data_IF_779356789385
#
_entry.id   IF_779356789385
#
_cell.length_a   1.000
_cell.length_b   1.000
_cell.length_c   1.000
_cell.angle_alpha   90.00
_cell.angle_beta   90.00
_cell.angle_gamma   90.00
#
_symmetry.space_group_name_H-M   'P 1'
#
loop_
_entity.id
_entity.type
_entity.pdbx_description
1 polymer ?
#
# COMPACT_ATOMS: atom_id res chain seq x y z
N UNK A 1 -2.30 31.62 22.32
CA UNK A 1 -1.13 31.02 22.26
C UNK A 1 -1.30 29.62 22.58
N UNK A 2 -0.44 28.73 21.53
CA UNK A 2 -0.78 27.20 22.11
C UNK A 2 0.28 26.53 22.92
N UNK A 3 1.23 27.49 23.24
CA UNK A 3 2.20 27.42 23.90
C UNK A 3 3.65 26.25 23.16
N UNK A 4 3.64 25.26 24.42
CA UNK A 4 4.93 24.10 23.46
C UNK A 4 4.05 22.85 22.57
N UNK A 5 4.69 22.93 21.53
CA UNK A 5 4.02 21.68 20.99
C UNK A 5 4.04 20.22 21.60
N UNK A 6 3.36 19.86 20.73
CA UNK A 6 2.71 18.36 21.94
C UNK A 6 4.19 17.29 21.68
N UNK A 7 4.40 16.14 22.53
CA UNK A 7 5.08 14.97 22.42
C UNK A 7 4.27 13.95 20.92
N UNK A 8 4.66 13.42 20.49
CA UNK A 8 5.10 12.01 19.46
C UNK A 8 5.17 11.01 20.13
N UNK A 9 4.54 9.99 20.75
CA UNK A 9 5.82 8.45 20.51
C UNK A 9 5.79 8.29 19.39
N UNK A 10 7.49 7.69 19.58
CA UNK A 10 8.29 7.60 18.25
C UNK A 10 8.35 8.69 17.06
N UNK A 11 7.95 9.56 17.28
CA UNK A 11 8.57 10.79 16.49
C UNK A 11 9.02 12.04 16.77
N UNK A 12 10.17 12.11 16.02
CA UNK A 12 11.00 12.89 16.47
C UNK A 12 10.39 14.53 15.58
N UNK A 13 10.86 15.29 16.46
CA UNK A 13 10.52 16.85 15.74
C UNK A 13 11.78 17.46 14.85
N UNK A 14 11.20 17.93 13.66
CA UNK A 14 11.73 18.84 12.89
C UNK A 14 12.76 19.81 13.18
N UNK A 15 14.46 19.60 13.28
CA UNK A 15 15.00 20.63 13.72
C UNK A 15 14.81 22.28 13.30
N UNK A 16 14.93 23.39 14.17
CA UNK A 16 14.55 24.10 14.16
C UNK A 16 12.87 24.51 14.73
N UNK A 17 12.45 23.51 15.23
CA UNK A 17 10.83 23.64 15.38
C UNK A 17 11.19 24.19 16.87
N UNK A 18 12.24 24.70 17.39
CA UNK A 18 11.94 24.63 19.33
C UNK A 18 11.23 26.10 19.46
N UNK A 19 10.46 26.16 20.18
CA UNK A 19 9.73 27.81 20.79
C UNK A 19 8.10 27.43 21.05
N UNK A 20 8.23 28.65 21.52
CA UNK A 20 6.20 28.93 21.87
C UNK A 20 5.67 29.17 20.53
N UNK A 21 4.42 28.23 20.49
CA UNK A 21 3.73 28.38 19.19
C UNK A 21 2.54 29.38 19.57
N UNK A 22 1.81 30.55 18.41
CA UNK A 22 1.24 31.00 18.50
C UNK A 22 0.11 30.92 17.34
N UNK A 23 -1.23 31.19 17.39
CA UNK A 23 -2.11 31.13 16.40
C UNK A 23 -1.83 30.95 14.92
N UNK A 24 -2.16 29.67 14.19
CA UNK A 24 -1.43 29.37 12.68
C UNK A 24 -0.42 28.43 12.75
N UNK A 25 0.54 28.68 13.91
CA UNK A 25 1.81 27.95 13.75
C UNK A 25 1.81 26.42 13.47
N UNK A 26 2.28 25.94 12.87
CA UNK A 26 2.97 24.76 12.54
C UNK A 26 3.73 23.59 12.76
N UNK A 27 4.19 22.43 13.10
CA UNK A 27 5.04 21.87 13.60
C UNK A 27 4.96 20.43 13.08
N UNK A 28 6.61 20.53 12.59
CA UNK A 28 6.65 19.11 11.50
C UNK A 28 7.54 18.31 12.60
N UNK A 29 7.25 16.68 12.17
CA UNK A 29 7.59 15.23 12.98
C UNK A 29 7.75 14.86 11.85
N UNK A 30 8.99 13.84 12.22
CA UNK A 30 9.18 12.69 11.16
C UNK A 30 8.88 11.76 12.79
N UNK A 31 9.11 9.83 11.77
CA UNK A 31 9.10 9.34 12.52
C UNK A 31 10.66 8.15 12.80
N UNK A 32 10.44 7.98 13.93
CA UNK A 32 11.85 7.48 14.49
C UNK A 32 11.72 6.11 13.12
N UNK A 33 13.22 5.19 13.11
CA UNK A 33 13.15 4.00 12.14
C UNK A 33 12.71 3.28 13.07
N UNK A 34 12.10 2.27 11.71
CA UNK A 34 11.07 1.34 11.79
C UNK A 34 9.79 1.72 12.25
N UNK A 35 9.45 2.80 12.29
CA UNK A 35 7.58 3.15 12.81
C UNK A 35 7.29 4.32 11.52
N UNK A 36 6.07 4.06 11.54
CA UNK A 36 5.31 4.97 10.06
C UNK A 36 3.90 5.57 10.50
N UNK A 37 3.26 6.46 9.47
CA UNK A 37 2.72 7.13 10.07
C UNK A 37 1.45 6.08 9.80
N UNK A 38 0.21 6.26 11.08
CA UNK A 38 -0.53 5.37 11.18
C UNK A 38 -0.33 3.95 10.88
N UNK A 39 1.07 3.28 10.75
CA UNK A 39 1.70 2.20 9.83
C UNK A 39 1.32 1.72 8.37
N UNK A 40 1.07 2.97 7.77
CA UNK A 40 1.83 3.40 6.43
C UNK A 40 3.12 3.30 5.94
N UNK A 41 3.33 3.24 4.36
CA UNK A 41 4.75 3.32 4.44
C UNK A 41 4.57 3.94 3.05
N UNK A 42 5.87 5.52 3.11
CA UNK A 42 6.22 5.94 2.35
C UNK A 42 5.48 5.94 0.67
N UNK A 43 5.59 5.23 0.49
CA UNK A 43 5.03 4.75 -0.97
C UNK A 43 3.58 4.78 -1.35
N UNK A 44 2.83 4.96 -0.17
CA UNK A 44 1.38 5.38 -0.20
C UNK A 44 1.20 6.23 0.98
N UNK A 45 1.89 7.35 1.59
CA UNK A 45 1.94 8.34 2.18
C UNK A 45 3.19 8.74 2.55
N UNK A 46 3.80 9.51 1.63
CA UNK A 46 5.10 10.08 1.77
C UNK A 46 5.70 10.56 3.54
N UNK A 47 7.37 10.59 2.98
CA UNK A 47 7.78 10.96 4.49
C UNK A 47 6.52 11.76 5.34
N UNK A 48 6.48 11.29 6.69
CA UNK A 48 5.47 11.60 6.94
C UNK A 48 5.18 12.63 8.16
N UNK A 49 5.02 13.85 7.43
CA UNK A 49 5.33 15.09 7.97
C UNK A 49 4.27 15.18 8.58
N UNK A 50 3.87 14.98 9.96
CA UNK A 50 2.99 15.48 10.69
C UNK A 50 2.81 16.69 11.35
N UNK A 51 1.88 17.46 10.77
CA UNK A 51 1.46 18.70 11.14
C UNK A 51 0.50 18.73 11.83
N UNK A 52 1.35 19.69 13.27
CA UNK A 52 0.53 20.24 14.52
C UNK A 52 0.06 22.02 14.04
N UNK A 53 -0.93 22.20 13.69
CA UNK A 53 -1.59 23.19 13.58
C UNK A 53 -1.75 24.35 14.98
N UNK A 54 -1.95 25.20 14.99
CA UNK A 54 -2.43 25.82 16.50
C UNK A 54 -3.35 26.50 16.03
N UNK A 55 -4.80 26.42 16.53
CA UNK A 55 -5.91 26.74 16.22
C UNK A 55 -7.38 27.03 17.48
N UNK A 56 -8.31 27.34 17.17
CA UNK A 56 -9.19 28.03 17.68
C UNK A 56 -10.55 26.83 18.05
N UNK A 57 -10.68 25.84 17.02
CA UNK A 57 -11.73 25.04 16.94
C UNK A 57 -11.58 23.76 15.90
N UNK A 58 -10.74 23.21 17.24
CA UNK A 58 -10.47 21.80 17.46
C UNK A 58 -11.18 21.03 17.90
N UNK A 59 -11.05 19.37 18.49
CA UNK A 59 -11.23 18.67 19.17
C UNK A 59 -9.90 17.80 19.54
N UNK A 60 -9.21 19.06 20.18
CA UNK A 60 -8.06 18.41 20.37
C UNK A 60 -7.48 18.51 22.43
N UNK A 61 -5.97 17.99 22.07
CA UNK A 61 -6.10 17.44 24.20
C UNK A 61 -6.15 19.63 24.56
N UNK A 62 -6.86 19.49 25.26
CA UNK A 62 -6.86 20.81 26.10
C UNK A 62 -5.35 21.06 26.81
N UNK A 63 -4.66 22.52 26.64
CA UNK A 63 -4.14 23.05 27.64
C UNK A 63 -5.06 24.21 27.86
N UNK A 64 -4.21 24.97 28.90
CA UNK A 64 -5.48 26.11 29.21
C UNK A 64 -4.83 27.71 28.63
N UNK A 65 -3.84 27.27 27.73
CA UNK A 65 -3.88 28.35 26.39
C UNK A 65 -4.52 28.28 24.92
N UNK A 66 -4.55 27.67 24.61
CA UNK A 66 -4.76 27.29 23.14
C UNK A 66 -4.79 25.16 22.76
N UNK A 67 -5.16 25.25 21.42
CA UNK A 67 -5.96 24.31 21.18
C UNK A 67 -5.12 23.99 19.81
N UNK A 68 -3.82 22.53 19.96
CA UNK A 68 -3.53 21.72 19.10
C UNK A 68 -4.65 20.80 18.23
N UNK A 69 -4.24 21.06 17.06
CA UNK A 69 -5.30 20.24 15.97
C UNK A 69 -5.52 18.50 16.73
N UNK A 70 -6.52 17.99 16.47
CA UNK A 70 -6.60 16.88 16.89
C UNK A 70 -5.53 15.48 16.59
N UNK A 71 -5.23 15.23 17.40
CA UNK A 71 -3.77 14.39 18.02
C UNK A 71 -2.97 14.23 16.79
N UNK A 72 -1.73 14.41 16.93
CA UNK A 72 -0.76 14.28 16.24
C UNK A 72 -1.05 12.42 15.63
N UNK A 73 -0.97 12.57 14.56
CA UNK A 73 -1.20 11.24 13.96
C UNK A 73 0.20 10.18 14.49
N UNK A 74 -0.15 8.96 14.95
CA UNK A 74 0.64 8.12 15.56
C UNK A 74 2.05 7.48 14.89
N UNK A 75 2.80 7.73 15.24
CA UNK A 75 4.02 6.53 14.84
C UNK A 75 3.64 5.40 15.18
N UNK A 76 3.28 4.33 14.28
CA UNK A 76 3.05 3.01 14.42
C UNK A 76 3.70 2.20 14.10
N UNK A 77 3.89 0.64 14.44
CA UNK A 77 4.51 -0.45 14.16
C UNK A 77 4.18 -0.84 12.34
N UNK A 78 4.71 -0.60 11.15
CA UNK A 78 4.46 -0.89 9.95
C UNK A 78 3.62 -2.12 10.00
N UNK A 79 2.52 -1.83 8.84
CA UNK A 79 1.50 -2.67 8.35
C UNK A 79 1.11 -2.36 6.79
N UNK A 80 1.53 -3.28 6.32
CA UNK A 80 1.06 -3.60 4.46
C UNK A 80 -0.32 -2.89 4.65
N UNK A 81 -0.46 -2.88 3.41
CA UNK A 81 -1.75 -2.24 2.44
C UNK A 81 -3.08 -3.62 3.14
N UNK A 82 -3.95 -2.78 3.68
CA UNK A 82 -5.24 -3.43 4.37
C UNK A 82 -5.48 -4.36 3.24
N UNK A 83 -5.45 -4.45 1.72
CA UNK A 83 -6.04 -5.43 0.49
C UNK A 83 -5.08 -5.25 -0.23
N UNK A 84 -5.00 -6.38 -0.78
CA UNK A 84 -3.94 -6.69 -1.99
C UNK A 84 -4.34 -6.26 -3.48
N UNK A 85 -3.45 -5.79 -4.39
CA UNK A 85 -3.97 -4.90 -5.64
C UNK A 85 -4.70 -5.98 -6.02
N UNK A 86 -5.87 -5.30 -6.77
CA UNK A 86 -6.71 -5.86 -8.21
C UNK A 86 -5.76 -6.02 -9.30
N UNK A 87 -5.64 -7.11 -9.62
CA UNK A 87 -4.88 -7.13 -11.06
C UNK A 87 -5.59 -7.88 -12.20
N UNK A 88 -5.52 -7.14 -13.21
CA UNK A 88 -6.92 -7.68 -14.54
C UNK A 88 -6.27 -8.79 -14.57
N UNK A 89 -7.49 -9.97 -15.07
CA UNK A 89 -7.13 -11.05 -15.45
C UNK A 89 -5.97 -11.50 -14.61
N UNK A 90 -6.05 -11.44 -13.47
CA UNK A 90 -5.13 -12.50 -12.37
C UNK A 90 -5.58 -12.31 -11.32
N UNK A 91 -5.14 -13.58 -10.50
CA UNK A 91 -5.81 -14.05 -9.04
C UNK A 91 -4.58 -14.21 -8.04
N UNK A 92 -4.59 -13.90 -7.11
CA UNK A 92 -3.45 -14.66 -6.27
C UNK A 92 -3.43 -16.50 -5.68
N UNK A 93 -2.50 -16.69 -6.13
CA UNK A 93 -2.21 -18.10 -6.09
C UNK A 93 -2.40 -18.86 -4.52
N UNK A 94 -1.82 -17.69 -3.45
CA UNK A 94 -1.57 -18.22 -2.55
C UNK A 94 -2.94 -18.43 -1.27
N UNK A 95 -2.92 -18.66 -0.19
CA UNK A 95 -4.06 -19.15 0.69
C UNK A 95 -5.14 -17.19 0.84
N UNK A 96 -4.14 -16.45 0.67
CA UNK A 96 -4.41 -14.57 0.44
C UNK A 96 -5.23 -15.00 -0.98
N UNK A 97 -6.98 -13.88 -0.58
CA UNK A 97 -8.11 -13.94 -1.55
C UNK A 97 -7.87 -12.34 -1.37
N UNK A 98 -8.34 -11.85 -2.54
CA UNK A 98 -8.71 -10.30 -2.66
C UNK A 98 -9.27 -9.99 -1.88
N UNK A 99 -8.52 -8.87 -1.65
CA UNK A 99 -9.13 -8.28 0.45
C UNK A 99 -8.19 -8.46 1.23
N UNK A 100 -7.65 -9.49 1.70
CA UNK A 100 -6.70 -10.03 2.68
C UNK A 100 -5.54 -8.64 2.64
N UNK A 101 -5.29 -8.70 4.44
CA UNK A 101 -4.14 -8.08 4.75
C UNK A 101 -3.39 -9.00 4.46
N UNK A 102 -1.92 -8.57 3.87
CA UNK A 102 -0.60 -8.88 3.65
C UNK A 102 -0.33 -8.80 4.70
N UNK A 103 0.61 -9.64 4.97
CA UNK A 103 1.83 -9.73 6.61
C UNK A 103 3.16 -9.16 6.00
N UNK A 104 3.99 -8.62 7.09
CA UNK A 104 4.95 -8.12 6.81
C UNK A 104 6.08 -9.07 6.10
N UNK A 105 6.98 -8.92 5.23
CA UNK A 105 7.84 -10.03 4.54
C UNK A 105 7.09 -10.63 3.24
N UNK A 106 5.46 -11.08 3.97
CA UNK A 106 5.29 -12.07 3.08
C UNK A 106 4.90 -11.70 1.07
N UNK A 107 5.03 -12.45 0.53
CA UNK A 107 5.29 -12.80 -0.87
C UNK A 107 3.60 -13.09 -1.32
N UNK A 108 2.92 -12.78 -2.36
CA UNK A 108 1.90 -13.68 -2.61
C UNK A 108 2.22 -13.49 -4.03
N UNK A 109 2.10 -14.65 -4.64
CA UNK A 109 2.59 -15.04 -6.45
C UNK A 109 1.02 -14.25 -6.68
N UNK A 110 0.71 -14.14 -8.18
CA UNK A 110 -0.48 -14.34 -9.05
C UNK A 110 -0.58 -15.13 -10.14
N UNK A 111 -1.38 -15.45 -10.57
CA UNK A 111 -1.80 -16.47 -11.58
C UNK A 111 -3.07 -15.96 -12.49
N UNK A 112 -2.86 -15.93 -14.17
CA UNK A 112 -3.64 -15.67 -14.74
C UNK A 112 -5.28 -16.38 -14.53
N UNK A 113 -6.22 -15.66 -14.38
CA UNK A 113 -7.66 -16.16 -14.58
C UNK A 113 -7.44 -17.36 -15.68
N UNK A 114 -8.61 -18.13 -14.98
CA UNK A 114 -9.08 -18.86 -16.48
C UNK A 114 -9.54 -18.38 -17.54
N UNK A 115 -8.95 -18.75 -18.99
CA UNK A 115 -8.88 -18.15 -20.51
C UNK A 115 -7.71 -16.94 -20.50
N UNK A 116 -7.07 -16.69 -19.57
CA UNK A 116 -5.85 -15.74 -19.67
C UNK A 116 -4.13 -16.32 -19.59
N UNK A 117 -3.59 -16.16 -20.13
CA UNK A 117 -2.10 -16.64 -20.25
C UNK A 117 -1.07 -15.70 -19.87
N UNK A 118 0.36 -15.53 -18.71
CA UNK A 118 1.15 -14.51 -18.98
C UNK A 118 1.51 -14.28 -20.33
N UNK A 119 1.54 -13.05 -20.86
CA UNK A 119 1.92 -12.25 -21.83
C UNK A 119 3.58 -12.87 -22.66
N UNK A 120 4.14 -13.18 -21.75
CA UNK A 120 5.96 -13.20 -21.71
C UNK A 120 5.38 -15.20 -20.82
N UNK A 121 5.48 -16.05 -21.72
CA UNK A 121 5.97 -17.07 -21.04
C UNK A 121 6.85 -17.65 -19.97
N UNK A 122 6.45 -18.33 -18.78
CA UNK A 122 7.31 -17.93 -17.73
C UNK A 122 7.65 -16.73 -17.15
N UNK A 123 6.55 -15.85 -17.41
CA UNK A 123 6.78 -14.72 -16.29
C UNK A 123 5.56 -14.99 -14.83
N UNK A 124 6.11 -14.75 -13.85
CA UNK A 124 4.71 -14.66 -12.59
C UNK A 124 4.89 -13.34 -12.22
N UNK A 125 3.62 -12.97 -11.83
CA UNK A 125 3.64 -11.73 -11.22
C UNK A 125 3.60 -12.01 -9.68
N UNK A 126 4.16 -10.79 -8.88
CA UNK A 126 4.75 -10.89 -7.03
C UNK A 126 4.61 -9.87 -7.03
N UNK A 127 3.69 -9.84 -5.86
CA UNK A 127 3.10 -8.76 -4.64
C UNK A 127 4.12 -9.06 -3.47
N UNK A 128 5.06 -8.41 -3.07
CA UNK A 128 5.85 -8.08 -1.50
C UNK A 128 5.71 -7.38 -1.18
N UNK A 129 5.02 -7.87 0.33
CA UNK A 129 5.07 -6.60 1.70
C UNK A 129 6.34 -6.47 2.06
N UNK A 130 7.40 -5.32 2.14
CA UNK A 130 8.40 -5.17 2.81
C UNK A 130 8.18 -4.96 4.11
N UNK A 131 9.40 -5.30 4.64
CA UNK A 131 9.41 -5.25 6.41
C UNK A 131 9.04 -3.83 6.70
N UNK A 132 8.76 -2.92 5.68
CA UNK A 132 8.63 -1.26 6.17
C UNK A 132 7.36 -1.07 5.98
N UNK A 133 6.29 -2.17 5.13
CA UNK A 133 4.86 -2.02 4.80
C UNK A 133 4.94 -1.53 3.12
N UNK A 134 6.15 -1.32 2.60
CA UNK A 134 5.96 -1.02 1.38
C UNK A 134 5.88 -1.97 0.72
N UNK A 135 4.53 -1.87 -0.60
CA UNK A 135 4.10 -2.46 -1.43
C UNK A 135 4.97 -2.81 -2.69
N UNK A 136 5.69 -3.63 -2.86
CA UNK A 136 6.79 -4.02 -4.07
C UNK A 136 5.95 -4.86 -4.86
N UNK A 137 5.25 -4.34 -5.78
CA UNK A 137 5.20 -5.33 -7.18
C UNK A 137 6.09 -5.47 -8.47
N UNK A 138 6.38 -6.55 -8.02
CA UNK A 138 7.18 -6.93 -9.70
C UNK A 138 6.37 -7.48 -10.80
N UNK A 139 5.95 -6.49 -11.17
CA UNK A 139 5.11 -6.36 -12.51
C UNK A 139 5.66 -6.44 -14.08
N UNK A 140 7.19 -6.73 -13.46
CA UNK A 140 7.89 -6.52 -14.91
C UNK A 140 7.51 -7.54 -15.91
N UNK A 141 7.28 -7.27 -17.13
CA UNK A 141 6.30 -8.03 -18.35
C UNK A 141 5.20 -8.79 -17.62
N UNK A 142 4.25 -8.49 -16.59
CA UNK A 142 3.39 -9.82 -16.32
C UNK A 142 2.09 -9.01 -16.41
N UNK A 143 1.52 -9.31 -17.23
CA UNK A 143 -0.13 -8.98 -17.99
C UNK A 143 -0.59 -10.23 -18.42
N UNK A 144 -1.75 -10.73 -18.01
CA UNK A 144 -2.62 -11.49 -18.50
C UNK A 144 -3.25 -11.22 -20.07
N UNK A 145 -2.91 -11.89 -20.92
CA UNK A 145 -3.62 -11.61 -22.32
C UNK A 145 -4.48 -13.14 -22.28
N UNK A 146 -5.15 -13.08 -23.79
CA UNK A 146 -6.54 -13.85 -23.58
C UNK A 146 -5.53 -15.53 -24.32
N UNK A 147 -6.07 -16.46 -23.94
CA UNK A 147 -5.54 -17.79 -24.39
C UNK A 147 -5.74 -17.77 -25.41
N UNK A 148 -4.86 -17.88 -26.66
CA UNK A 148 -5.58 -18.44 -28.03
C UNK A 148 -5.09 -19.79 -28.10
N UNK A 149 -6.59 -20.56 -28.11
CA UNK A 149 -6.14 -21.67 -28.83
C UNK A 149 -5.30 -22.13 -29.92
N UNK A 150 -4.60 -23.24 -30.20
CA UNK A 150 -4.35 -23.23 -31.67
C UNK A 150 -5.28 -23.81 -32.67
N UNK A 151 -5.41 -23.17 -33.93
CA UNK A 151 -6.05 -23.84 -34.27
C UNK A 151 -6.08 -25.39 -34.26
N UNK A 152 -6.91 -25.82 -34.47
CA UNK A 152 -7.16 -27.64 -34.44
C UNK A 152 -6.32 -28.15 -35.45
N UNK A 153 -5.50 -29.31 -35.06
CA UNK A 153 -4.62 -29.76 -36.55
C UNK A 153 -5.53 -30.59 -37.21
N UNK A 154 -5.05 -30.22 -38.67
CA UNK A 154 -6.12 -30.91 -40.20
C UNK A 154 -5.73 -31.93 -39.86
N UNK A 155 -7.30 -32.62 -39.78
CA UNK A 155 -6.84 -34.32 -39.76
C UNK A 155 -6.65 -34.64 -40.90
N UNK A 156 -5.38 -35.23 -41.14
CA UNK A 156 -5.02 -35.86 -42.34
C UNK A 156 -5.90 -36.85 -42.75
N UNK A 157 -6.09 -37.78 -41.79
CA UNK A 157 -6.96 -39.30 -42.86
C UNK A 157 -8.11 -38.85 -42.04
N UNK A 158 -9.18 -39.62 -42.73
CA UNK A 158 -10.44 -40.11 -41.51
C UNK A 158 -11.12 -40.26 -40.37
N UNK A 159 -10.47 -39.22 -39.93
CA UNK A 159 -11.39 -38.28 -38.86
C UNK A 159 -12.34 -36.91 -39.01
N UNK A 160 -14.22 -37.11 -38.11
CA UNK A 160 -14.42 -36.22 -38.59
C UNK A 160 -14.24 -35.00 -36.95
N UNK A 161 -14.14 -33.58 -37.11
CA UNK A 161 -14.60 -32.84 -35.87
C UNK A 161 -15.93 -32.86 -35.52
N UNK A 162 -16.52 -33.41 -34.73
CA UNK A 162 -17.51 -32.93 -33.71
C UNK A 162 -17.70 -32.46 -32.77
N UNK A 163 -17.67 -31.18 -33.07
CA UNK A 163 -17.83 -29.80 -31.88
C UNK A 163 -18.15 -28.47 -33.07
N UNK A 164 -18.69 -27.20 -32.19
CA UNK A 164 -18.35 -26.26 -32.88
C UNK A 164 -17.13 -26.31 -33.50
N UNK A 165 -17.00 -25.24 -34.38
CA UNK A 165 -15.88 -24.90 -35.26
C UNK A 165 -15.69 -23.40 -34.70
N UNK A 166 -14.55 -22.97 -34.19
CA UNK A 166 -14.27 -21.80 -33.67
C UNK A 166 -14.28 -20.76 -34.93
#
# INVERSE_FOLDING_TARGET
KCGRAPEVPHGERYPGTDGEFSYEDEVKYTCEEGTTHNGLSPAKGGEAVLVAKCGVHGWGIRDSRGQWSKRPVQCSAPRCQERLPDIVNAAPTSDYKAGDRLLLNATVQYECSLGYTPKTEGTLGTVTCSSQGDLTIAMDNFECVPLVCPLLPTIMYHGTLIGPAA
#
